data_IF_081070704713
#
_entry.id   IF_081070704713
#
_cell.length_a   1.000
_cell.length_b   1.000
_cell.length_c   1.000
_cell.angle_alpha   90.00
_cell.angle_beta   90.00
_cell.angle_gamma   90.00
#
_symmetry.space_group_name_H-M   'P 1'
#
loop_
_entity.id
_entity.type
_entity.pdbx_description
1 polymer ?
#
# COMPACT_ATOMS: atom_id res chain seq x y z
N UNK A 1 3.83 10.00 -19.06
CA UNK A 1 2.89 10.65 -18.84
C UNK A 1 2.02 9.58 -17.50
N UNK A 2 1.53 10.66 -16.53
CA UNK A 2 0.65 9.50 -15.77
C UNK A 2 -0.31 8.88 -16.56
N UNK A 3 -0.48 7.58 -16.09
CA UNK A 3 -2.15 7.14 -16.82
C UNK A 3 -3.26 7.94 -16.51
N UNK A 4 -4.50 8.05 -17.16
CA UNK A 4 -5.48 8.54 -17.25
C UNK A 4 -6.72 7.51 -16.43
N UNK A 5 -7.70 7.47 -15.75
CA UNK A 5 -8.43 6.73 -15.24
C UNK A 5 -9.51 6.63 -15.91
N UNK A 6 -10.01 5.78 -16.81
CA UNK A 6 -11.18 5.41 -17.37
C UNK A 6 -12.61 6.26 -16.27
N UNK A 7 -13.57 7.39 -17.36
CA UNK A 7 -14.38 8.18 -16.38
C UNK A 7 -15.60 7.42 -16.65
N UNK A 8 -16.16 6.74 -15.56
CA UNK A 8 -17.40 5.84 -15.73
C UNK A 8 -18.53 6.58 -14.88
N UNK A 9 -19.83 7.60 -15.45
CA UNK A 9 -20.50 8.09 -14.20
C UNK A 9 -21.13 7.13 -13.15
N UNK A 10 -20.89 7.00 -12.24
CA UNK A 10 -21.56 5.89 -11.46
C UNK A 10 -22.61 6.83 -10.10
N UNK A 11 -23.94 7.16 -10.20
CA UNK A 11 -24.61 7.86 -9.08
C UNK A 11 -24.96 6.92 -8.27
N UNK A 12 -24.71 7.68 -6.80
CA UNK A 12 -24.72 7.91 -5.40
C UNK A 12 -25.66 8.67 -4.97
N UNK A 13 -26.72 8.28 -4.54
CA UNK A 13 -27.97 8.71 -3.72
C UNK A 13 -27.68 8.58 -1.81
N UNK A 14 -27.60 9.61 -0.80
CA UNK A 14 -27.97 9.07 -0.07
C UNK A 14 -28.21 10.22 0.81
N UNK A 15 -28.83 9.66 1.89
CA UNK A 15 -29.83 11.07 2.29
C UNK A 15 -30.33 11.79 1.61
N UNK A 16 -31.40 11.95 0.49
CA UNK A 16 -31.63 12.67 -0.56
C UNK A 16 -30.99 13.32 -1.63
N UNK A 17 -29.46 13.13 -1.33
CA UNK A 17 -28.67 13.77 -2.41
C UNK A 17 -27.91 12.83 -3.24
N UNK A 18 -27.28 13.54 -4.34
CA UNK A 18 -27.33 12.55 -5.41
C UNK A 18 -25.62 13.33 -5.93
N UNK A 19 -24.57 12.32 -5.81
CA UNK A 19 -23.40 12.80 -6.11
C UNK A 19 -22.87 11.35 -7.50
N UNK A 20 -22.02 12.17 -8.40
CA UNK A 20 -21.33 11.07 -9.12
C UNK A 20 -20.39 10.98 -9.00
N UNK A 21 -19.82 9.53 -8.98
CA UNK A 21 -18.47 9.70 -8.31
C UNK A 21 -18.18 8.68 -9.97
N UNK A 22 -17.58 9.50 -10.84
CA UNK A 22 -16.57 8.46 -12.04
C UNK A 22 -15.31 7.70 -12.25
N UNK A 23 -15.29 7.74 -11.07
CA UNK A 23 -13.94 6.68 -10.51
C UNK A 23 -14.46 5.34 -9.79
N UNK A 24 -15.68 5.55 -9.30
CA UNK A 24 -16.66 3.80 -8.28
C UNK A 24 -15.80 2.86 -8.92
N UNK A 25 -15.76 2.72 -10.29
CA UNK A 25 -15.38 1.54 -10.96
C UNK A 25 -14.01 1.02 -10.64
N UNK A 26 -13.17 1.93 -10.41
CA UNK A 26 -11.52 1.01 -9.23
C UNK A 26 -12.15 0.16 -8.29
N UNK A 27 -13.39 0.07 -7.49
CA UNK A 27 -13.50 -0.35 -6.15
C UNK A 27 -13.94 -1.73 -6.62
N UNK A 28 -12.53 -2.97 -6.45
CA UNK A 28 -13.45 -4.18 -6.44
C UNK A 28 -12.99 -4.99 -5.44
N UNK A 29 -14.37 -5.46 -4.56
CA UNK A 29 -14.53 -6.07 -3.71
C UNK A 29 -13.37 -7.90 -3.88
N UNK A 30 -13.56 -8.41 -5.14
CA UNK A 30 -13.10 -9.64 -5.19
C UNK A 30 -11.45 -9.08 -5.85
N UNK A 31 -11.10 -7.76 -5.66
CA UNK A 31 -9.77 -7.38 -6.31
C UNK A 31 -8.95 -8.48 -7.54
N UNK A 32 -10.31 -8.89 -8.62
CA UNK A 32 -10.24 -9.42 -9.77
C UNK A 32 -10.06 -9.00 -11.28
N UNK A 33 -11.06 -7.49 -11.30
CA UNK A 33 -11.20 -7.20 -12.16
C UNK A 33 -10.28 -6.82 -12.84
N UNK A 34 -9.80 -7.46 -14.19
CA UNK A 34 -8.69 -6.71 -15.37
C UNK A 34 -8.50 -5.77 -15.12
N UNK A 35 -9.77 -4.79 -15.52
CA UNK A 35 -9.29 -3.30 -15.73
C UNK A 35 -8.68 -2.57 -14.67
N UNK A 36 -8.98 -2.69 -13.59
CA UNK A 36 -8.96 -1.95 -12.58
C UNK A 36 -7.11 -2.65 -12.31
N UNK A 37 -6.90 -3.85 -12.06
CA UNK A 37 -5.58 -4.37 -12.31
C UNK A 37 -4.74 -3.52 -13.06
N UNK A 38 -5.02 -3.07 -14.43
CA UNK A 38 -4.26 -3.25 -15.65
C UNK A 38 -4.11 -1.76 -15.47
N UNK A 39 -4.87 -0.65 -14.86
CA UNK A 39 -4.84 0.51 -14.05
C UNK A 39 -3.92 0.40 -13.36
N UNK A 40 -3.73 -0.11 -12.30
CA UNK A 40 -2.74 -0.14 -10.81
C UNK A 40 -1.90 -0.37 -11.68
N UNK A 41 -1.54 -1.30 -12.42
CA UNK A 41 -0.57 -1.75 -13.67
C UNK A 41 0.80 -0.36 -14.29
N UNK A 42 -0.22 0.03 -14.01
CA UNK A 42 0.11 1.26 -15.38
C UNK A 42 0.66 2.66 -14.64
N UNK A 43 0.01 2.44 -13.00
CA UNK A 43 0.23 3.66 -12.13
C UNK A 43 1.37 3.23 -11.55
N UNK A 44 1.53 2.14 -10.78
CA UNK A 44 2.93 1.54 -10.30
C UNK A 44 4.34 1.54 -11.51
N UNK A 45 4.10 1.56 -12.55
CA UNK A 45 4.96 1.49 -14.08
C UNK A 45 5.07 3.04 -13.80
N UNK A 46 4.47 3.55 -13.49
CA UNK A 46 4.25 5.10 -13.86
C UNK A 46 5.24 5.69 -12.59
N UNK A 47 5.06 5.46 -11.52
CA UNK A 47 5.39 5.60 -10.42
C UNK A 47 7.27 5.20 -10.09
N UNK A 48 7.60 3.63 -10.25
CA UNK A 48 8.36 3.64 -10.99
C UNK A 48 9.53 4.27 -11.89
N UNK A 49 8.88 4.89 -12.53
CA UNK A 49 9.77 5.56 -13.62
C UNK A 49 10.08 7.09 -13.33
N UNK A 50 9.06 7.41 -12.46
CA UNK A 50 9.47 8.73 -11.73
C UNK A 50 10.29 8.68 -10.53
N UNK A 51 10.24 7.44 -10.06
CA UNK A 51 11.37 7.27 -8.52
C UNK A 51 12.29 6.78 -9.06
N UNK A 52 13.16 6.42 -10.43
CA UNK A 52 13.88 5.56 -10.73
C UNK A 52 15.01 6.61 -10.47
N UNK A 53 15.11 7.84 -10.63
CA UNK A 53 16.56 9.16 -10.26
C UNK A 53 17.14 8.81 -8.70
N UNK A 54 15.99 7.92 -8.03
CA UNK A 54 16.09 8.06 -6.23
C UNK A 54 16.24 6.93 -6.04
N UNK A 55 17.07 6.05 -6.90
CA UNK A 55 17.12 4.10 -6.47
C UNK A 55 18.41 4.33 -5.79
N UNK A 56 19.87 5.01 -5.86
CA UNK A 56 20.51 4.90 -5.12
C UNK A 56 20.47 5.76 -3.89
N UNK A 57 19.83 6.45 -3.67
CA UNK A 57 18.98 6.98 -2.06
C UNK A 57 18.55 5.46 -1.77
N UNK A 58 17.41 5.31 -2.42
CA UNK A 58 16.75 4.30 -1.84
C UNK A 58 17.08 3.00 -0.84
N UNK A 59 18.43 2.80 -2.07
CA UNK A 59 18.98 1.40 -1.34
C UNK A 59 20.37 1.94 -0.20
N UNK A 60 20.87 3.49 -0.56
CA UNK A 60 21.17 3.14 0.94
C UNK A 60 20.54 3.80 2.18
N UNK A 61 19.08 4.24 2.32
CA UNK A 61 18.11 4.33 3.34
C UNK A 61 17.73 2.98 4.04
N UNK A 62 17.96 1.94 2.56
CA UNK A 62 17.37 0.55 3.06
C UNK A 62 19.01 0.08 3.73
N UNK A 63 19.64 0.01 3.48
CA UNK A 63 21.13 -0.50 3.96
C UNK A 63 21.36 0.31 5.55
N UNK A 64 20.54 1.53 5.13
CA UNK A 64 20.85 2.53 6.61
C UNK A 64 19.86 1.89 7.72
N UNK A 65 18.53 1.74 7.50
CA UNK A 65 17.79 0.69 8.22
C UNK A 65 18.23 -0.73 8.36
N UNK A 66 18.47 -1.48 7.99
CA UNK A 66 18.98 -2.59 8.42
C UNK A 66 20.48 -2.93 9.12
N UNK A 67 21.09 -2.36 9.01
CA UNK A 67 21.95 -1.90 9.78
C UNK A 67 22.08 -1.64 11.06
N UNK A 68 20.75 -0.80 11.35
CA UNK A 68 20.34 -0.45 12.89
C UNK A 68 19.87 -1.11 13.79
N UNK A 69 19.13 -2.18 12.97
CA UNK A 69 18.32 -3.84 13.60
C UNK A 69 19.23 -4.56 14.26
N UNK A 70 19.45 -5.05 15.28
CA UNK A 70 19.57 -5.61 16.21
C UNK A 70 19.49 -7.31 15.33
N UNK A 71 20.45 -7.93 14.93
CA UNK A 71 20.39 -9.13 14.71
C UNK A 71 19.64 -10.40 15.52
N UNK A 72 19.38 -9.96 16.28
CA UNK A 72 18.86 -10.79 17.34
C UNK A 72 18.25 -9.89 18.56
N UNK A 73 16.62 -10.05 18.72
CA UNK A 73 16.20 -8.72 19.20
C UNK A 73 15.03 -9.64 20.39
N UNK A 74 15.21 -8.93 21.28
CA UNK A 74 14.52 -9.58 22.79
C UNK A 74 13.35 -9.14 23.16
N UNK A 75 12.06 -9.10 22.79
CA UNK A 75 11.06 -8.38 23.91
C UNK A 75 11.34 -8.39 25.32
N UNK A 76 10.66 -7.24 25.76
CA UNK A 76 10.85 -6.75 27.28
C UNK A 76 9.47 -8.44 27.81
N UNK A 77 10.24 -9.09 28.64
CA UNK A 77 9.28 -10.24 28.93
C UNK A 77 8.29 -9.73 30.08
N UNK A 78 6.99 -10.39 29.90
CA UNK A 78 5.71 -9.84 30.35
C UNK A 78 5.27 -11.38 31.56
N UNK A 79 4.61 -10.92 32.52
CA UNK A 79 4.15 -12.25 33.25
C UNK A 79 2.40 -12.14 32.80
N UNK A 80 1.95 -13.59 32.19
CA UNK A 80 0.30 -13.90 32.42
C UNK A 80 0.69 -14.91 32.49
N UNK A 81 -0.80 -15.42 33.57
CA UNK A 81 -1.01 -16.61 34.41
C UNK A 81 -0.56 -17.60 35.03
N UNK A 82 0.97 -17.03 35.58
CA UNK A 82 2.49 -18.13 36.10
C UNK A 82 3.34 -17.72 35.57
N UNK A 83 3.14 -17.48 34.14
CA UNK A 83 3.92 -17.69 33.34
C UNK A 83 4.64 -16.36 32.64
N UNK A 84 6.00 -16.66 32.39
CA UNK A 84 6.92 -15.09 31.53
C UNK A 84 6.92 -15.82 30.41
N UNK A 85 6.23 -14.71 29.64
CA UNK A 85 6.33 -14.44 27.86
C UNK A 85 7.40 -13.64 27.48
N UNK A 86 8.20 -14.50 26.14
CA UNK A 86 8.93 -13.20 25.76
C UNK A 86 8.92 -13.51 24.05
N UNK A 87 9.10 -12.61 23.36
CA UNK A 87 8.88 -13.06 21.64
C UNK A 87 10.69 -12.86 21.17
N UNK A 88 11.69 -13.81 20.52
CA UNK A 88 12.73 -13.76 20.00
C UNK A 88 12.48 -13.29 18.74
N UNK A 89 13.13 -12.36 17.96
CA UNK A 89 13.08 -11.98 16.84
C UNK A 89 14.68 -12.57 15.80
#
# INVERSE_FOLDING_TARGET
MPPKAKRIPHAMTLHGDTRIDNYYWLRDDERARPDVLEYLHAENAYGKRVMDSQLSLQERLLKEIIDRIPQREVSAPYSKNGFRYRQVY
#
